data_IF_484759468874
#
_entry.id   IF_484759468874
#
_cell.length_a   1.000
_cell.length_b   1.000
_cell.length_c   1.000
_cell.angle_alpha   90.00
_cell.angle_beta   90.00
_cell.angle_gamma   90.00
#
_symmetry.space_group_name_H-M   'P 1'
#
loop_
_entity.id
_entity.type
_entity.pdbx_description
1 polymer ?
#
# COMPACT_ATOMS: atom_id res chain seq x y z
N UNK A 1 -1.46 15.72 -12.71
CA UNK A 1 -0.35 15.62 -13.87
C UNK A 1 0.89 15.04 -13.25
N UNK A 2 2.23 14.50 -12.92
CA UNK A 2 3.13 13.82 -11.93
C UNK A 2 4.23 14.46 -13.16
N UNK A 3 4.81 15.65 -12.85
CA UNK A 3 6.53 16.08 -13.57
C UNK A 3 7.91 15.40 -12.67
N UNK A 4 8.82 14.45 -13.51
CA UNK A 4 10.26 14.86 -12.29
C UNK A 4 10.66 15.88 -13.30
N UNK A 5 11.73 16.10 -12.05
CA UNK A 5 12.60 17.53 -12.41
C UNK A 5 14.10 16.95 -12.14
N UNK A 6 15.07 16.52 -12.98
CA UNK A 6 16.48 16.37 -12.31
C UNK A 6 17.58 17.24 -13.09
N UNK A 7 18.85 16.64 -12.73
CA UNK A 7 19.78 17.10 -13.03
C UNK A 7 20.88 15.66 -13.16
N UNK A 8 21.11 15.48 -14.38
CA UNK A 8 21.78 13.63 -14.88
C UNK A 8 22.74 13.86 -15.54
N UNK A 9 24.31 13.16 -14.95
CA UNK A 9 25.42 13.09 -15.80
C UNK A 9 25.06 12.36 -16.98
N UNK A 10 26.28 12.14 -17.71
CA UNK A 10 26.05 11.44 -18.89
C UNK A 10 25.65 9.67 -18.54
N UNK A 11 26.09 9.66 -17.40
CA UNK A 11 25.57 8.06 -16.78
C UNK A 11 24.42 7.62 -15.83
N UNK A 12 23.70 8.94 -16.26
CA UNK A 12 22.32 8.69 -15.40
C UNK A 12 22.80 9.35 -13.79
N UNK A 13 23.87 9.35 -13.60
CA UNK A 13 23.90 9.61 -12.21
C UNK A 13 23.65 11.19 -11.79
N UNK A 14 22.96 11.27 -10.44
CA UNK A 14 22.76 12.42 -9.91
C UNK A 14 23.01 13.24 -8.53
N UNK A 15 23.94 12.30 -7.95
CA UNK A 15 24.60 12.34 -6.96
C UNK A 15 25.38 11.41 -5.74
N UNK A 16 25.97 12.03 -5.02
CA UNK A 16 27.11 11.23 -4.39
C UNK A 16 27.26 11.85 -3.13
N UNK A 17 27.36 10.87 -1.86
CA UNK A 17 27.21 11.12 -0.38
C UNK A 17 26.09 11.92 -0.27
N UNK A 18 24.91 11.86 -0.83
CA UNK A 18 23.89 12.91 -0.49
C UNK A 18 24.27 14.06 -0.89
N UNK A 19 25.10 14.57 -1.80
CA UNK A 19 25.22 15.86 -2.62
C UNK A 19 25.07 15.76 -3.55
N UNK A 20 25.15 16.91 -4.48
CA UNK A 20 25.05 17.10 -5.79
C UNK A 20 26.51 16.57 -6.43
N UNK A 21 26.03 16.33 -7.84
CA UNK A 21 27.66 15.86 -8.24
C UNK A 21 28.49 16.92 -8.58
N UNK A 22 27.66 18.05 -9.02
CA UNK A 22 28.25 19.82 -9.04
C UNK A 22 27.00 20.47 -8.89
N UNK A 23 28.12 21.77 -8.91
CA UNK A 23 27.06 22.74 -8.54
C UNK A 23 26.82 23.83 -9.55
N UNK A 24 25.73 23.27 -10.42
CA UNK A 24 25.19 24.30 -11.40
C UNK A 24 24.18 25.67 -11.11
N UNK A 25 24.95 26.82 -11.12
CA UNK A 25 23.91 27.49 -10.83
C UNK A 25 22.14 28.08 -11.55
N UNK A 26 23.12 27.63 -13.08
CA UNK A 26 21.66 27.60 -14.19
C UNK A 26 20.71 26.65 -13.59
N UNK A 27 21.29 25.58 -13.50
CA UNK A 27 20.16 24.38 -12.94
C UNK A 27 19.06 24.39 -12.47
N UNK A 28 20.43 24.97 -10.60
CA UNK A 28 19.27 25.22 -9.79
C UNK A 28 18.88 27.07 -9.74
N UNK A 29 18.84 27.39 -10.67
CA UNK A 29 17.89 28.74 -11.24
C UNK A 29 16.58 28.27 -11.89
N UNK A 30 17.24 27.61 -13.32
CA UNK A 30 15.80 26.63 -14.01
C UNK A 30 15.06 25.53 -12.67
N UNK A 31 15.45 25.01 -12.04
CA UNK A 31 14.81 24.64 -11.03
C UNK A 31 13.79 25.39 -10.42
N UNK A 32 14.56 26.11 -9.49
CA UNK A 32 13.72 27.25 -8.93
C UNK A 32 12.62 27.79 -9.91
N UNK A 33 12.85 28.37 -11.02
CA UNK A 33 11.96 28.95 -11.47
C UNK A 33 10.57 28.06 -12.19
N UNK A 34 10.86 27.04 -12.78
CA UNK A 34 10.16 25.93 -12.81
C UNK A 34 8.86 25.13 -11.84
N UNK A 35 9.62 24.93 -10.32
CA UNK A 35 8.88 24.59 -9.37
C UNK A 35 8.46 25.78 -8.74
N UNK A 36 8.42 26.65 -8.59
CA UNK A 36 8.29 28.14 -7.96
C UNK A 36 6.44 28.11 -7.94
N UNK A 37 6.01 28.12 -6.72
CA UNK A 37 4.35 27.98 -6.67
C UNK A 37 3.86 26.72 -7.16
N UNK A 38 4.25 25.43 -6.79
CA UNK A 38 4.24 24.49 -7.13
C UNK A 38 3.84 23.11 -5.99
N UNK A 39 3.29 22.27 -6.10
CA UNK A 39 3.82 21.00 -4.75
C UNK A 39 5.11 20.24 -5.59
N UNK A 40 6.29 20.51 -4.48
CA UNK A 40 7.94 19.70 -4.67
C UNK A 40 7.67 18.34 -3.92
N UNK A 41 7.59 17.01 -4.30
CA UNK A 41 8.06 16.05 -3.60
C UNK A 41 9.36 15.47 -3.30
N UNK A 42 10.05 15.36 -2.18
CA UNK A 42 11.24 15.05 -2.21
C UNK A 42 10.99 13.67 -0.87
N UNK A 43 12.25 12.90 -1.31
CA UNK A 43 12.35 11.87 -0.23
C UNK A 43 13.46 12.56 1.06
N UNK A 44 13.20 11.83 1.82
CA UNK A 44 14.01 12.61 2.80
C UNK A 44 15.35 12.67 2.88
N UNK A 45 16.39 11.95 2.55
CA UNK A 45 17.41 12.22 2.57
C UNK A 45 17.87 13.47 1.58
N UNK A 46 17.15 13.58 0.55
CA UNK A 46 17.14 14.74 -0.46
C UNK A 46 17.06 16.09 0.27
N UNK A 47 15.79 15.74 0.85
CA UNK A 47 15.18 16.94 1.80
C UNK A 47 16.24 17.56 3.05
N UNK A 48 16.60 16.39 3.66
CA UNK A 48 17.79 16.81 4.50
C UNK A 48 19.30 17.44 4.23
N UNK A 49 19.36 17.26 2.34
CA UNK A 49 21.13 17.60 2.06
C UNK A 49 20.82 19.30 1.56
N UNK A 50 19.01 20.02 1.56
CA UNK A 50 19.00 20.82 0.94
C UNK A 50 19.73 22.48 1.81
N UNK A 51 20.86 23.00 1.65
CA UNK A 51 21.08 23.60 2.21
C UNK A 51 20.42 25.05 2.64
N UNK A 52 19.14 25.28 2.52
CA UNK A 52 17.87 25.83 2.85
C UNK A 52 17.15 25.69 2.25
N UNK A 53 15.93 25.72 3.08
CA UNK A 53 14.74 25.72 2.42
C UNK A 53 14.02 25.87 1.34
N UNK A 54 13.02 25.77 0.53
CA UNK A 54 12.58 26.11 -0.53
C UNK A 54 11.55 26.92 -0.61
N UNK A 55 12.32 28.13 -0.41
CA UNK A 55 10.83 29.49 -0.26
C UNK A 55 10.09 28.85 -1.64
N UNK A 56 8.61 29.81 -1.60
CA UNK A 56 7.34 29.76 -2.41
C UNK A 56 7.12 28.61 -2.84
N UNK A 57 7.10 27.22 -2.46
CA UNK A 57 6.83 26.01 -2.59
C UNK A 57 6.15 25.09 -1.97
N UNK A 58 5.12 24.36 -1.80
CA UNK A 58 4.99 23.64 -1.10
C UNK A 58 5.43 22.29 -1.23
N UNK A 59 6.11 21.91 -0.11
CA UNK A 59 7.40 21.18 0.34
C UNK A 59 6.78 19.88 0.81
N UNK A 60 6.48 18.84 0.25
CA UNK A 60 5.92 17.65 0.14
C UNK A 60 7.03 16.34 0.65
N UNK A 61 7.01 15.91 1.39
CA UNK A 61 8.25 14.92 2.01
C UNK A 61 8.24 13.64 2.20
N UNK A 62 8.29 12.92 1.27
CA UNK A 62 7.76 11.48 1.14
C UNK A 62 8.50 10.47 2.17
N UNK A 63 7.77 10.17 3.74
CA UNK A 63 8.38 9.46 4.72
C UNK A 63 7.28 8.69 5.55
N UNK A 64 7.87 7.73 5.59
CA UNK A 64 6.65 6.53 6.86
C UNK A 64 7.37 6.56 8.33
N UNK A 65 8.33 7.41 8.56
CA UNK A 65 9.20 7.79 9.59
C UNK A 65 8.21 8.05 10.51
N UNK A 66 8.01 7.59 11.45
CA UNK A 66 6.97 8.26 12.57
C UNK A 66 7.85 8.65 13.79
N UNK A 67 7.55 10.04 13.65
CA UNK A 67 7.98 11.34 14.67
C UNK A 67 9.25 12.02 13.83
N UNK A 68 9.01 11.75 12.74
CA UNK A 68 10.37 12.96 11.60
C UNK A 68 9.65 14.18 12.05
N UNK A 69 10.34 15.27 11.83
CA UNK A 69 10.35 16.75 11.90
C UNK A 69 10.92 17.48 10.69
N UNK A 70 10.64 17.93 9.48
CA UNK A 70 11.63 18.73 8.82
C UNK A 70 11.83 19.53 9.62
N UNK A 71 13.06 20.01 8.23
CA UNK A 71 14.37 21.22 8.88
C UNK A 71 13.63 22.40 8.69
N UNK A 72 11.93 22.80 8.28
CA UNK A 72 10.87 23.77 8.02
C UNK A 72 9.99 23.05 8.15
N UNK A 73 9.01 23.84 9.28
CA UNK A 73 8.07 23.58 9.85
C UNK A 73 6.61 23.60 8.99
N UNK A 74 7.02 24.75 8.05
CA UNK A 74 5.51 24.23 6.75
C UNK A 74 5.96 22.98 5.44
N UNK A 75 6.63 22.27 5.84
CA UNK A 75 6.67 20.89 5.36
C UNK A 75 6.05 19.64 5.43
N UNK A 76 5.46 19.22 4.40
CA UNK A 76 4.09 18.52 4.50
C UNK A 76 4.94 16.31 4.63
N UNK A 77 4.67 16.01 5.87
CA UNK A 77 5.33 14.45 5.54
C UNK A 77 3.90 13.64 4.99
N UNK A 78 4.47 12.92 3.81
CA UNK A 78 3.19 11.80 3.36
C UNK A 78 3.44 10.59 3.13
N UNK A 79 3.22 9.81 2.97
CA UNK A 79 3.33 8.43 2.65
C UNK A 79 3.11 8.24 1.10
N UNK A 80 3.72 7.07 0.28
CA UNK A 80 3.44 7.46 -0.88
C UNK A 80 2.02 7.37 -1.60
N UNK A 81 0.96 6.74 -0.91
CA UNK A 81 -0.16 6.29 -1.33
C UNK A 81 -0.73 8.10 -0.82
N UNK A 82 -0.93 8.85 -0.19
CA UNK A 82 -1.13 10.10 -0.07
C UNK A 82 -0.40 10.89 -0.99
N UNK A 83 0.43 11.19 -1.49
CA UNK A 83 0.92 11.84 -2.37
C UNK A 83 0.03 10.98 -4.13
N UNK A 84 0.07 10.21 -4.25
CA UNK A 84 -0.82 9.18 -5.40
C UNK A 84 -2.37 9.81 -5.30
N UNK A 85 -2.67 10.21 -3.94
CA UNK A 85 -3.98 10.56 -4.06
C UNK A 85 -4.35 11.97 -3.86
N UNK A 86 -3.41 13.07 -3.48
CA UNK A 86 -2.53 14.07 -4.14
C UNK A 86 -2.51 14.71 -5.31
N UNK A 87 -1.84 13.57 -5.92
CA UNK A 87 -1.52 13.94 -7.66
C UNK A 87 -2.49 13.94 -8.58
N UNK A 88 -3.64 13.30 -8.00
CA UNK A 88 -5.12 13.31 -8.43
C UNK A 88 -5.82 14.30 -8.81
N UNK A 89 -5.82 15.51 -7.80
CA UNK A 89 -6.18 16.81 -7.61
C UNK A 89 -5.31 18.24 -8.09
N UNK A 90 -4.41 17.39 -7.88
CA UNK A 90 -3.03 18.79 -8.13
C UNK A 90 -1.79 18.35 -8.80
N UNK A 91 -1.33 19.01 -9.57
CA UNK A 91 0.30 19.00 -10.65
C UNK A 91 0.96 18.84 -9.41
N UNK A 92 2.20 17.91 -9.52
CA UNK A 92 3.12 17.69 -8.65
C UNK A 92 4.57 17.75 -9.00
N UNK A 93 5.80 18.07 -8.77
CA UNK A 93 6.76 17.77 -9.36
C UNK A 93 7.55 16.79 -8.20
N UNK A 94 8.14 15.70 -9.09
CA UNK A 94 9.22 14.92 -8.13
C UNK A 94 10.16 15.43 -8.32
N UNK A 95 11.18 15.79 -7.08
CA UNK A 95 12.51 16.12 -7.04
C UNK A 95 13.38 15.39 -6.28
N UNK A 96 13.15 14.02 -6.50
CA UNK A 96 14.01 13.03 -6.18
C UNK A 96 14.43 12.92 -4.53
N UNK A 97 15.17 11.71 -4.46
CA UNK A 97 16.33 11.26 -5.30
C UNK A 97 15.85 9.81 -5.68
N UNK A 98 17.23 9.30 -6.09
CA UNK A 98 16.94 8.07 -6.60
C UNK A 98 15.81 6.83 -6.68
N UNK A 99 15.85 6.92 -5.33
CA UNK A 99 14.88 5.89 -4.59
C UNK A 99 13.06 6.03 -5.13
N UNK A 100 13.09 7.46 -5.07
CA UNK A 100 11.87 8.58 -5.17
C UNK A 100 11.30 8.58 -6.75
N UNK A 101 12.17 8.94 -7.72
CA UNK A 101 12.76 9.02 -9.03
C UNK A 101 11.87 7.45 -9.10
N UNK A 102 12.27 6.43 -8.83
CA UNK A 102 11.91 5.19 -9.23
C UNK A 102 10.36 4.68 -8.70
N UNK A 103 10.21 4.80 -7.57
CA UNK A 103 8.92 4.69 -7.49
C UNK A 103 7.88 5.77 -7.97
N UNK A 104 8.22 6.94 -8.66
CA UNK A 104 7.04 7.71 -9.64
C UNK A 104 7.41 7.39 -10.57
N UNK A 105 8.41 6.72 -11.70
CA UNK A 105 9.14 6.77 -13.02
C UNK A 105 7.52 5.99 -13.72
N UNK A 106 6.95 5.11 -13.14
CA UNK A 106 5.75 4.23 -13.86
C UNK A 106 4.21 5.26 -14.04
N UNK A 107 4.15 6.25 -12.90
CA UNK A 107 2.89 7.03 -12.45
C UNK A 107 3.27 8.85 -13.35
N UNK A 108 4.84 9.16 -13.54
CA UNK A 108 5.21 10.19 -14.42
C UNK A 108 4.52 10.38 -15.64
N UNK A 109 4.00 11.62 -16.22
CA UNK A 109 3.74 11.98 -17.24
C UNK A 109 4.68 12.95 -18.29
N UNK A 110 5.44 13.43 -17.72
CA UNK A 110 6.42 14.65 -17.82
C UNK A 110 7.73 14.59 -17.20
N UNK A 111 9.41 14.28 -18.34
CA UNK A 111 10.22 14.10 -17.30
C UNK A 111 10.92 15.63 -18.01
N UNK A 112 11.67 16.56 -17.01
CA UNK A 112 12.23 17.68 -17.10
C UNK A 112 13.47 17.58 -16.66
N UNK A 113 14.48 17.10 -17.95
CA UNK A 113 15.81 16.63 -17.61
C UNK A 113 17.12 17.31 -18.18
N UNK A 114 17.89 18.14 -17.17
CA UNK A 114 19.06 18.74 -17.55
C UNK A 114 20.14 17.48 -17.50
N UNK A 115 20.45 17.16 -18.93
CA UNK A 115 21.86 16.26 -19.22
C UNK A 115 22.67 16.91 -19.34
N UNK A 116 24.15 16.80 -18.54
CA UNK A 116 25.09 17.01 -18.47
C UNK A 116 25.89 16.06 -19.51
N UNK A 117 27.02 16.88 -20.25
CA UNK A 117 27.74 16.03 -21.31
C UNK A 117 28.98 15.14 -20.52
N UNK A 118 29.09 15.69 -19.45
CA UNK A 118 30.03 14.61 -18.16
C UNK A 118 29.57 14.25 -17.43
N UNK A 119 30.18 13.34 -17.50
CA UNK A 119 30.46 12.21 -16.11
C UNK A 119 31.48 11.91 -14.84
N UNK A 120 30.64 11.87 -13.76
CA UNK A 120 30.82 12.21 -12.65
C UNK A 120 31.02 11.00 -11.95
N UNK A 121 31.73 10.55 -10.59
CA UNK A 121 31.65 9.78 -9.78
C UNK A 121 30.03 9.72 -9.00
N UNK A 122 28.84 8.98 -9.52
CA UNK A 122 27.97 8.67 -8.32
C UNK A 122 27.78 7.41 -8.34
N UNK A 123 27.09 8.00 -6.49
CA UNK A 123 26.65 6.54 -5.97
C UNK A 123 24.89 6.44 -5.87
N UNK A 124 24.42 7.37 -6.71
CA UNK A 124 22.63 7.82 -7.14
C UNK A 124 22.45 7.99 -8.54
N UNK A 125 21.33 7.55 -8.50
CA UNK A 125 21.07 6.88 -10.33
C UNK A 125 19.20 7.74 -10.57
N UNK A 126 19.39 8.64 -11.25
CA UNK A 126 17.87 8.68 -12.17
C UNK A 126 17.52 7.27 -13.03
N UNK A 127 16.63 6.81 -13.05
CA UNK A 127 15.66 5.70 -13.89
C UNK A 127 16.12 5.94 -15.15
N UNK A 128 16.54 4.74 -15.85
CA UNK A 128 16.79 4.90 -17.11
C UNK A 128 15.52 5.06 -18.14
N UNK A 129 15.61 6.37 -19.13
CA UNK A 129 14.93 7.11 -19.34
C UNK A 129 15.00 6.21 -21.29
N UNK A 130 14.02 5.02 -21.30
CA UNK A 130 13.06 4.08 -21.86
C UNK A 130 12.84 5.57 -23.43
N UNK A 131 13.12 5.03 -24.74
CA UNK A 131 12.86 5.43 -26.10
C UNK A 131 11.26 4.93 -26.13
N UNK A 132 11.40 3.73 -25.81
CA UNK A 132 9.83 2.86 -25.71
C UNK A 132 8.86 3.64 -25.26
N UNK A 133 8.81 4.13 -24.04
CA UNK A 133 8.15 4.49 -23.22
C UNK A 133 8.33 6.39 -23.13
N UNK A 134 9.13 7.15 -23.75
CA UNK A 134 9.40 8.64 -23.42
C UNK A 134 9.54 9.23 -25.11
N UNK A 135 9.40 9.95 -25.11
CA UNK A 135 9.56 11.03 -26.36
C UNK A 135 9.55 12.57 -25.80
N UNK A 136 10.68 13.09 -26.26
CA UNK A 136 11.11 14.42 -26.44
C UNK A 136 10.63 14.98 -26.72
N UNK A 137 9.95 16.45 -26.44
CA UNK A 137 9.15 17.12 -27.22
C UNK A 137 9.86 19.16 -27.89
N UNK A 138 10.83 18.92 -26.57
CA UNK A 138 11.37 20.45 -26.57
C UNK A 138 12.63 20.49 -25.69
N UNK A 139 13.78 20.82 -26.12
CA UNK A 139 15.33 20.92 -25.83
C UNK A 139 15.52 22.27 -25.90
N UNK A 140 16.51 22.38 -24.69
CA UNK A 140 17.30 24.14 -24.80
C UNK A 140 19.00 23.72 -24.27
N UNK A 141 19.77 24.20 -25.01
CA UNK A 141 21.49 23.89 -24.24
C UNK A 141 21.82 24.83 -23.58
N UNK A 142 22.14 24.68 -22.57
CA UNK A 142 23.11 25.81 -21.52
C UNK A 142 24.08 25.85 -21.22
N UNK A 143 24.85 26.73 -21.73
CA UNK A 143 26.13 26.93 -20.96
C UNK A 143 26.35 27.67 -19.77
N UNK A 144 26.86 26.08 -18.63
CA UNK A 144 27.46 26.85 -17.40
C UNK A 144 28.92 26.34 -17.05
N UNK A 145 29.24 25.99 -15.64
CA UNK A 145 30.30 25.32 -15.41
C UNK A 145 30.61 23.97 -15.49
N UNK A 146 30.03 23.64 -16.36
CA UNK A 146 29.71 22.11 -16.87
C UNK A 146 28.38 22.48 -18.22
N UNK A 147 28.60 22.28 -18.99
CA UNK A 147 27.72 22.20 -20.30
C UNK A 147 26.45 20.96 -19.85
N UNK A 148 25.00 21.74 -19.67
CA UNK A 148 23.80 20.98 -19.80
C UNK A 148 22.80 20.69 -20.70
N UNK A 149 22.31 19.86 -21.10
CA UNK A 149 20.95 20.67 -22.35
C UNK A 149 19.78 19.81 -21.28
N UNK A 150 18.85 20.72 -21.42
CA UNK A 150 17.22 20.58 -20.32
C UNK A 150 16.48 19.84 -21.82
N UNK A 151 15.98 19.04 -21.38
CA UNK A 151 14.89 18.05 -22.47
C UNK A 151 13.91 17.81 -21.66
N UNK A 152 12.67 17.69 -22.33
CA UNK A 152 11.50 18.12 -22.20
C UNK A 152 10.59 16.43 -22.54
N UNK A 153 10.60 15.80 -21.81
CA UNK A 153 9.85 14.07 -22.71
C UNK A 153 8.36 14.09 -21.95
N UNK A 154 7.19 13.68 -22.82
CA UNK A 154 6.27 13.19 -22.23
C UNK A 154 5.92 11.54 -22.96
N UNK A 155 5.16 10.99 -21.91
CA UNK A 155 4.88 9.67 -21.78
C UNK A 155 4.12 9.34 -23.15
N UNK A 156 4.48 8.26 -24.28
CA UNK A 156 3.76 7.92 -25.46
C UNK A 156 2.31 7.74 -25.08
N UNK A 157 1.29 7.98 -25.62
CA UNK A 157 -0.13 7.73 -25.79
C UNK A 157 -0.32 5.76 -25.62
N UNK A 158 0.57 5.29 -26.57
CA UNK A 158 -0.13 3.90 -26.73
C UNK A 158 0.82 2.74 -25.79
N UNK A 159 1.30 3.60 -24.90
CA UNK A 159 2.18 2.64 -23.74
C UNK A 159 1.45 1.60 -22.69
N UNK A 160 1.44 0.54 -22.66
CA UNK A 160 -0.40 -0.15 -22.54
C UNK A 160 0.62 -0.14 -20.25
N UNK A 161 1.59 0.14 -19.79
CA UNK A 161 3.03 0.53 -18.72
C UNK A 161 1.84 1.48 -17.83
N UNK A 162 1.29 2.25 -18.21
CA UNK A 162 0.61 3.59 -17.28
C UNK A 162 0.12 3.33 -16.25
N UNK A 163 0.03 3.14 -15.01
CA UNK A 163 -0.20 2.51 -13.97
C UNK A 163 -0.34 1.18 -13.66
N UNK A 164 0.43 0.47 -14.36
CA UNK A 164 0.77 -0.90 -14.21
C UNK A 164 1.69 -0.88 -12.81
N UNK A 165 1.26 -1.04 -11.65
CA UNK A 165 2.00 -1.50 -11.06
C UNK A 165 3.06 -2.54 -11.59
N UNK A 166 4.42 -2.74 -11.90
CA UNK A 166 5.37 -3.89 -11.54
C UNK A 166 4.80 -4.53 -10.22
N UNK A 167 3.52 -5.36 -10.28
CA UNK A 167 3.40 -6.39 -9.22
C UNK A 167 4.21 -7.41 -9.56
N UNK A 168 5.32 -7.81 -9.41
CA UNK A 168 6.12 -8.49 -8.94
C UNK A 168 5.32 -9.80 -7.85
N UNK A 169 4.99 -10.81 -8.25
CA UNK A 169 4.30 -11.46 -7.75
C UNK A 169 5.51 -12.77 -6.76
N UNK A 170 5.07 -13.32 -6.33
CA UNK A 170 6.58 -14.45 -5.60
C UNK A 170 6.30 -16.04 -6.77
N UNK A 171 5.11 -15.49 -7.74
CA UNK A 171 5.36 -16.26 -8.97
C UNK A 171 6.33 -16.12 -9.95
N UNK A 172 6.96 -14.76 -10.43
CA UNK A 172 7.49 -14.04 -10.96
C UNK A 172 9.10 -14.13 -11.00
N UNK A 173 9.58 -14.56 -9.56
CA UNK A 173 10.80 -14.66 -9.57
C UNK A 173 11.09 -16.39 -9.46
N UNK A 174 12.70 -15.97 -10.50
CA UNK A 174 13.19 -17.64 -10.04
C UNK A 174 14.08 -17.78 -8.61
N UNK A 175 14.57 -18.46 -7.72
CA UNK A 175 15.09 -18.65 -6.55
C UNK A 175 16.82 -17.81 -6.80
N UNK A 176 17.58 -18.09 -7.90
CA UNK A 176 18.24 -17.78 -7.88
C UNK A 176 18.67 -16.13 -8.11
N UNK A 177 17.43 -15.55 -8.67
CA UNK A 177 17.19 -14.25 -8.64
C UNK A 177 17.02 -13.57 -7.67
N UNK A 178 16.46 -14.15 -7.07
CA UNK A 178 16.00 -13.69 -5.30
C UNK A 178 17.20 -13.69 -4.79
N UNK A 179 17.89 -14.86 -4.62
CA UNK A 179 19.11 -14.05 -3.95
C UNK A 179 20.04 -13.44 -4.36
N UNK A 180 20.42 -12.99 -5.58
CA UNK A 180 21.12 -11.83 -6.10
C UNK A 180 20.61 -10.29 -5.40
N UNK A 181 19.49 -10.30 -5.35
CA UNK A 181 18.62 -9.28 -5.38
C UNK A 181 18.59 -9.16 -3.47
N UNK A 182 18.48 -10.09 -2.81
CA UNK A 182 18.77 -9.64 -1.46
C UNK A 182 20.21 -9.68 -0.85
N UNK A 183 21.08 -9.98 -1.69
CA UNK A 183 22.79 -10.18 -1.24
C UNK A 183 22.55 -8.53 -1.88
N UNK A 184 22.16 -7.90 -2.95
CA UNK A 184 22.21 -6.73 -3.37
C UNK A 184 21.49 -5.64 -2.63
N UNK A 185 20.53 -5.68 -2.28
CA UNK A 185 19.40 -5.29 -1.45
C UNK A 185 19.02 -4.80 -0.38
N UNK A 186 19.48 -6.21 0.66
CA UNK A 186 19.08 -6.71 1.72
C UNK A 186 17.56 -7.39 1.99
N UNK A 187 17.24 -8.19 2.42
CA UNK A 187 15.88 -9.15 2.71
C UNK A 187 15.02 -8.09 2.85
N UNK A 188 15.10 -7.10 3.94
CA UNK A 188 14.00 -6.51 4.21
C UNK A 188 13.65 -5.56 3.42
N UNK A 189 14.49 -4.66 2.40
CA UNK A 189 14.11 -3.79 1.02
C UNK A 189 13.53 -4.97 -0.07
N UNK A 190 13.92 -6.03 -0.28
CA UNK A 190 13.40 -7.08 -1.37
C UNK A 190 12.45 -7.01 -1.14
N UNK A 191 12.03 -7.90 0.21
CA UNK A 191 10.45 -7.76 0.63
C UNK A 191 9.65 -6.91 0.58
N UNK A 192 9.89 -5.61 1.33
CA UNK A 192 9.58 -4.16 1.45
C UNK A 192 8.97 -3.39 -0.24
N UNK A 193 9.97 -4.45 -1.06
CA UNK A 193 9.52 -3.55 -2.70
C UNK A 193 8.34 -4.75 -3.20
N UNK A 194 7.97 -5.59 -2.81
CA UNK A 194 7.10 -6.91 -3.63
C UNK A 194 6.16 -6.80 -2.49
N UNK A 195 5.61 -6.57 -1.51
CA UNK A 195 4.35 -6.15 -1.10
C UNK A 195 4.36 -4.97 -0.59
N UNK A 196 3.30 -4.45 -1.27
CA UNK A 196 2.74 -3.25 -0.82
C UNK A 196 2.55 -2.78 0.27
N UNK A 197 3.08 -1.79 0.89
CA UNK A 197 2.73 -1.83 2.60
C UNK A 197 1.64 -2.07 3.40
N UNK A 198 0.86 -2.71 3.40
CA UNK A 198 -0.23 -3.23 3.83
C UNK A 198 -0.27 -2.48 5.22
N UNK A 199 -0.79 -1.01 5.11
CA UNK A 199 -0.86 -0.24 6.22
C UNK A 199 -2.00 -0.91 7.37
N UNK A 200 -3.07 -1.05 6.77
CA UNK A 200 -4.48 -1.62 7.55
C UNK A 200 -5.58 -2.08 6.87
N UNK A 201 -6.35 -3.33 6.61
CA UNK A 201 -7.46 -3.36 5.71
C UNK A 201 -7.71 -5.27 5.30
N UNK A 202 -8.23 -5.35 4.32
CA UNK A 202 -9.18 -7.20 4.65
C UNK A 202 -8.23 -7.97 3.37
N UNK A 203 -8.51 -8.97 3.65
CA UNK A 203 -8.03 -10.22 2.93
C UNK A 203 -9.11 -11.36 2.70
N UNK A 204 -8.70 -12.33 2.13
CA UNK A 204 -9.92 -13.34 2.00
C UNK A 204 -8.66 -14.55 2.20
N UNK A 205 -9.36 -14.94 3.30
CA UNK A 205 -8.75 -16.20 4.00
C UNK A 205 -8.30 -17.42 2.95
N UNK A 206 -6.34 -17.56 3.09
CA UNK A 206 -6.22 -18.39 2.16
C UNK A 206 -6.93 -20.21 2.01
N UNK A 207 -6.86 -20.47 0.73
CA UNK A 207 -7.91 -22.19 0.83
C UNK A 207 -7.65 -23.54 1.44
N UNK A 208 -6.85 -23.51 1.63
CA UNK A 208 -5.95 -24.29 2.46
C UNK A 208 -6.57 -24.39 3.94
N UNK A 209 -6.87 -23.19 4.06
CA UNK A 209 -7.29 -23.12 6.03
C UNK A 209 -8.85 -22.92 6.06
N UNK A 210 -9.09 -22.68 4.61
CA UNK A 210 -11.27 -22.96 4.72
C UNK A 210 -11.09 -24.13 4.59
N UNK A 211 -10.70 -25.21 4.64
CA UNK A 211 -11.20 -26.67 4.18
C UNK A 211 -11.42 -27.04 5.84
N UNK A 212 -11.00 -26.59 6.85
CA UNK A 212 -11.09 -27.15 8.19
C UNK A 212 -12.20 -26.51 9.01
N UNK A 213 -12.53 -25.26 8.83
CA UNK A 213 -13.20 -24.37 9.38
C UNK A 213 -14.68 -23.55 9.08
N UNK A 214 -14.33 -24.07 7.55
CA UNK A 214 -15.72 -23.91 6.85
C UNK A 214 -16.17 -24.77 6.07
N UNK A 215 -17.34 -26.09 6.61
CA UNK A 215 -17.43 -27.29 5.83
C UNK A 215 -18.08 -26.89 4.47
N UNK A 216 -18.47 -26.17 3.58
CA UNK A 216 -19.51 -25.98 2.56
C UNK A 216 -18.31 -26.67 1.44
N UNK A 217 -18.93 -27.69 1.02
CA UNK A 217 -17.65 -27.90 0.02
C UNK A 217 -18.42 -27.36 -1.80
N UNK A 218 -19.74 -26.97 -1.58
CA UNK A 218 -20.34 -27.37 -3.17
C UNK A 218 -20.87 -25.12 -3.66
N UNK A 219 -20.53 -24.54 -3.01
CA UNK A 219 -20.65 -23.25 -3.84
C UNK A 219 -20.13 -21.92 -3.82
N UNK A 220 -18.72 -22.14 -3.43
CA UNK A 220 -18.01 -20.86 -3.23
C UNK A 220 -17.44 -20.46 -4.24
N UNK A 221 -17.03 -21.24 -5.24
CA UNK A 221 -16.37 -20.31 -6.48
C UNK A 221 -17.70 -19.67 -7.79
N UNK A 222 -16.90 -18.68 -7.95
CA UNK A 222 -17.72 -18.06 -9.58
C UNK A 222 -16.71 -18.27 -10.52
N UNK A 223 -15.72 -18.74 -10.47
CA UNK A 223 -14.68 -19.03 -11.49
C UNK A 223 -13.28 -20.15 -11.16
N UNK A 224 -13.48 -21.15 -11.54
CA UNK A 224 -12.24 -21.75 -11.84
C UNK A 224 -11.27 -21.35 -13.03
N UNK A 225 -10.32 -21.13 -12.16
CA UNK A 225 -9.12 -21.03 -13.67
C UNK A 225 -7.76 -21.50 -13.33
N UNK A 226 -7.57 -22.51 -14.99
CA UNK A 226 -6.57 -23.06 -14.81
C UNK A 226 -5.43 -22.56 -14.93
N UNK A 227 -4.46 -22.84 -13.96
CA UNK A 227 -3.03 -22.19 -13.63
C UNK A 227 -1.90 -23.46 -14.24
N UNK A 228 -1.25 -23.03 -15.46
CA UNK A 228 0.04 -23.84 -16.14
C UNK A 228 1.34 -22.97 -14.84
N UNK A 229 1.72 -24.32 -13.63
CA UNK A 229 2.85 -23.93 -13.23
C UNK A 229 3.75 -23.64 -14.27
N UNK A 230 4.94 -23.55 -13.93
CA UNK A 230 6.01 -23.45 -14.60
C UNK A 230 6.92 -25.09 -15.09
N UNK A 231 6.27 -26.11 -13.87
CA UNK A 231 6.79 -27.64 -14.53
C UNK A 231 5.57 -27.87 -15.17
N UNK A 232 5.11 -27.35 -15.60
CA UNK A 232 3.84 -27.93 -16.43
C UNK A 232 2.75 -28.24 -16.02
N UNK A 233 2.61 -28.66 -14.86
CA UNK A 233 1.55 -29.18 -13.59
C UNK A 233 0.33 -28.29 -13.94
N UNK A 234 -0.73 -28.63 -14.22
CA UNK A 234 -1.99 -27.60 -14.30
C UNK A 234 -2.91 -27.77 -12.95
N UNK A 235 -2.69 -26.67 -12.21
CA UNK A 235 -4.07 -26.99 -11.16
C UNK A 235 -4.86 -25.72 -11.01
N UNK A 236 -6.13 -26.33 -11.20
CA UNK A 236 -7.49 -25.59 -11.33
C UNK A 236 -7.18 -24.49 -9.65
N UNK A 237 -7.01 -23.01 -9.94
CA UNK A 237 -7.50 -22.61 -9.22
C UNK A 237 -8.79 -21.82 -9.13
N UNK A 238 -9.69 -21.48 -7.60
CA UNK A 238 -10.94 -21.68 -7.47
C UNK A 238 -10.96 -20.20 -6.85
N UNK A 239 -11.94 -19.49 -7.60
CA UNK A 239 -11.70 -17.96 -6.68
C UNK A 239 -12.65 -17.94 -6.10
N UNK A 240 -12.76 -17.66 -5.08
CA UNK A 240 -14.01 -17.79 -3.88
C UNK A 240 -14.41 -16.45 -3.99
N UNK A 241 -16.10 -16.74 -4.17
CA UNK A 241 -17.10 -15.40 -4.57
C UNK A 241 -17.35 -15.07 -3.18
N UNK A 242 -16.51 -13.99 -2.46
CA UNK A 242 -16.06 -13.52 -1.41
C UNK A 242 -16.21 -12.25 -1.29
N UNK A 243 -17.15 -11.47 -0.72
CA UNK A 243 -17.57 -9.61 -0.64
C UNK A 243 -16.66 -9.51 0.38
N UNK A 244 -15.62 -8.54 -0.21
CA UNK A 244 -14.37 -8.20 1.04
C UNK A 244 -15.52 -6.84 1.54
N UNK A 245 -14.88 -6.59 3.02
CA UNK A 245 -15.42 -5.71 4.04
C UNK A 245 -15.50 -3.84 3.11
N UNK A 246 -16.72 -3.34 2.81
CA UNK A 246 -16.89 -2.07 2.55
C UNK A 246 -17.35 -1.05 3.30
N UNK A 247 -16.65 0.04 3.66
CA UNK A 247 -18.11 1.12 3.75
C UNK A 247 -18.98 1.53 2.83
N UNK A 248 -19.95 1.64 3.08
CA UNK A 248 -21.40 2.16 2.71
C UNK A 248 -21.01 3.37 1.54
N UNK A 249 -20.44 4.72 2.35
CA UNK A 249 -19.90 5.57 2.03
C UNK A 249 -18.79 6.18 2.45
N UNK A 250 -18.32 7.26 1.78
CA UNK A 250 -16.75 8.15 2.38
C UNK A 250 -16.74 8.40 3.93
N UNK A 251 -18.13 8.86 4.28
CA UNK A 251 -18.29 9.41 5.52
C UNK A 251 -18.86 8.19 6.72
N UNK A 252 -18.90 6.92 6.37
CA UNK A 252 -19.18 6.15 6.98
C UNK A 252 -17.43 5.72 8.07
N UNK A 253 -17.60 5.55 9.21
CA UNK A 253 -16.74 4.88 10.19
C UNK A 253 -16.15 3.44 9.94
N UNK A 254 -16.92 3.00 9.76
CA UNK A 254 -17.14 0.93 9.77
C UNK A 254 -17.27 0.59 8.11
N UNK A 255 -16.83 -0.45 8.30
CA UNK A 255 -17.06 -1.18 7.10
C UNK A 255 -17.89 -2.30 6.86
N UNK A 256 -19.20 -2.36 6.42
CA UNK A 256 -19.95 -3.94 6.51
C UNK A 256 -19.27 -4.90 5.72
N UNK A 257 -19.31 -5.83 7.03
CA UNK A 257 -18.97 -7.42 6.37
C UNK A 257 -20.25 -8.34 6.20
N UNK A 258 -20.25 -9.15 5.49
CA UNK A 258 -20.89 -10.32 4.32
C UNK A 258 -20.85 -11.30 4.74
N UNK A 259 -22.47 -12.05 4.96
CA UNK A 259 -22.41 -13.47 4.98
C UNK A 259 -21.78 -13.92 3.58
N UNK A 260 -21.00 -15.18 3.96
CA UNK A 260 -20.78 -16.26 2.67
C UNK A 260 -21.45 -17.07 2.36
N UNK A 261 -22.44 -17.77 3.27
CA UNK A 261 -22.98 -18.62 3.45
C UNK A 261 -24.90 -18.12 3.83
N UNK A 262 -26.13 -18.90 3.26
CA UNK A 262 -27.34 -18.83 4.05
C UNK A 262 -27.49 -19.55 4.93
N UNK A 263 -27.95 -18.87 6.32
CA UNK A 263 -28.50 -19.36 7.56
C UNK A 263 -29.68 -18.96 7.74
N UNK A 264 -29.97 -19.85 9.43
CA UNK A 264 -31.60 -19.20 9.75
C UNK A 264 -30.67 -19.24 11.33
N UNK A 265 -31.07 -18.50 12.26
CA UNK A 265 -30.70 -18.38 13.40
C UNK A 265 -32.21 -18.50 14.48
N UNK A 266 -32.74 -19.75 15.14
CA UNK A 266 -34.11 -20.04 15.48
C UNK A 266 -33.63 -18.64 16.80
N UNK A 267 -35.05 -18.77 17.16
CA UNK A 267 -34.96 -17.69 18.57
C UNK A 267 -34.26 -18.26 19.69
N UNK A 268 -33.56 -17.05 20.03
CA UNK A 268 -32.99 -17.98 21.68
C UNK A 268 -31.79 -18.52 21.21
N UNK A 269 -31.04 -19.07 20.15
CA UNK A 269 -30.31 -19.38 19.42
C UNK A 269 -28.92 -18.49 19.02
N UNK A 270 -27.83 -19.38 19.06
CA UNK A 270 -26.87 -18.61 18.57
C UNK A 270 -25.94 -19.25 17.32
N UNK A 271 -25.09 -18.25 16.48
CA UNK A 271 -24.86 -19.20 15.59
C UNK A 271 -23.20 -18.55 15.00
N UNK A 272 -21.85 -18.85 14.96
CA UNK A 272 -20.97 -18.86 14.44
C UNK A 272 -20.87 -18.48 12.64
N UNK A 273 -20.59 -17.48 12.42
CA UNK A 273 -21.07 -17.27 10.36
C UNK A 273 -19.20 -16.92 10.28
N UNK A 274 -18.74 -17.74 9.87
CA UNK A 274 -17.29 -17.44 9.44
C UNK A 274 -17.24 -17.07 7.97
N UNK A 275 -16.60 -15.90 8.04
CA UNK A 275 -16.69 -14.45 6.89
C UNK A 275 -15.50 -15.04 5.59
N UNK A 276 -15.09 -15.88 6.10
CA UNK A 276 -13.51 -16.06 5.28
C UNK A 276 -12.51 -14.51 4.43
N UNK A 277 -13.10 -14.02 5.38
CA UNK A 277 -11.97 -12.25 5.63
C UNK A 277 -11.17 -12.34 6.62
N UNK A 278 -10.27 -12.20 6.27
CA UNK A 278 -9.10 -11.81 7.75
C UNK A 278 -8.39 -10.10 7.44
N UNK A 279 -7.65 -9.68 8.76
CA UNK A 279 -7.39 -8.26 8.83
C UNK A 279 -6.38 -7.88 9.15
N UNK A 280 -5.81 -7.32 8.20
CA UNK A 280 -3.91 -6.75 9.02
C UNK A 280 -4.34 -5.45 9.32
N UNK A 281 -3.24 -5.06 10.07
CA UNK A 281 -3.59 -3.82 11.10
C UNK A 281 -2.04 -3.26 11.10
N UNK A 282 -1.60 -2.09 11.80
CA UNK A 282 -0.44 -1.89 12.21
C UNK A 282 -0.48 -1.93 13.70
N UNK A 283 0.70 -1.71 14.93
CA UNK A 283 0.50 -1.97 16.16
C UNK A 283 -0.26 -0.63 16.78
N UNK A 284 -0.52 -0.99 17.75
CA UNK A 284 -1.12 0.23 18.45
C UNK A 284 -3.00 0.41 17.37
N UNK A 285 -3.21 -1.03 16.75
CA UNK A 285 -4.34 -0.64 16.03
C UNK A 285 -5.19 -1.95 16.66
N UNK A 286 -6.63 -1.50 16.69
CA UNK A 286 -7.71 -2.93 16.86
C UNK A 286 -8.80 -2.93 16.04
N UNK A 287 -9.35 -4.13 15.52
CA UNK A 287 -9.97 -3.74 14.39
C UNK A 287 -11.60 -4.31 15.55
N UNK A 288 -12.17 -3.58 15.81
CA UNK A 288 -14.18 -3.68 16.36
C UNK A 288 -14.91 -4.43 15.29
N UNK A 289 -15.63 -5.58 16.17
CA UNK A 289 -16.81 -6.21 15.53
C UNK A 289 -18.47 -5.69 16.00
N UNK A 290 -18.85 -4.93 15.37
CA UNK A 290 -20.60 -4.65 16.19
C UNK A 290 -21.37 -5.17 15.53
N UNK A 291 -22.70 -5.22 15.85
CA UNK A 291 -23.69 -5.51 14.93
C UNK A 291 -24.30 -4.30 14.08
N UNK A 292 -25.00 -4.08 13.25
CA UNK A 292 -25.57 -2.93 12.67
C UNK A 292 -26.82 -2.57 13.48
N UNK A 293 -27.04 -1.56 12.73
CA UNK A 293 -28.31 -0.58 13.35
C UNK A 293 -29.44 -1.20 13.06
N UNK A 294 -29.13 -1.75 11.51
CA UNK A 294 -30.72 -2.31 11.16
C UNK A 294 -31.19 -4.44 11.88
N UNK A 295 -29.95 -3.94 12.69
CA UNK A 295 -30.07 -5.57 13.26
C UNK A 295 -31.12 -5.40 14.95
N UNK A 296 -31.04 -4.11 14.68
CA UNK A 296 -32.00 -3.64 16.61
C UNK A 296 -33.43 -4.39 16.20
N UNK A 297 -34.34 -3.80 15.51
CA UNK A 297 -35.63 -4.43 15.21
C UNK A 297 -35.83 -5.85 15.63
N UNK A 298 -34.88 -6.37 14.67
CA UNK A 298 -35.22 -8.02 14.88
C UNK A 298 -34.67 -8.69 16.19
N UNK A 299 -33.60 -7.76 16.76
CA UNK A 299 -33.23 -8.11 18.49
C UNK A 299 -31.86 -8.98 18.12
N UNK A 300 -30.93 -8.94 17.00
CA UNK A 300 -29.89 -9.64 16.82
C UNK A 300 -28.78 -9.25 17.35
N UNK A 301 -27.78 -9.59 18.28
CA UNK A 301 -26.84 -9.04 18.37
C UNK A 301 -25.26 -9.80 18.57
N UNK A 302 -24.25 -9.42 18.97
CA UNK A 302 -23.12 -10.66 18.99
C UNK A 302 -22.92 -11.27 20.06
N UNK A 303 -23.48 -12.15 20.32
CA UNK A 303 -22.96 -12.92 21.33
C UNK A 303 -21.99 -12.93 22.59
N UNK A 304 -20.96 -12.20 21.68
CA UNK A 304 -19.74 -11.80 22.56
C UNK A 304 -19.37 -10.17 22.84
N UNK A 305 -21.63 -9.37 22.73
CA UNK A 305 -21.02 -7.98 22.88
C UNK A 305 -20.66 -7.38 21.73
N UNK A 306 -19.12 -7.56 22.13
CA UNK A 306 -18.29 -6.66 20.90
C UNK A 306 -17.38 -7.37 20.40
N UNK A 307 -17.06 -7.52 19.00
CA UNK A 307 -15.84 -8.50 18.33
C UNK A 307 -14.39 -7.10 18.93
N UNK A 308 -13.64 -8.06 19.74
CA UNK A 308 -12.22 -7.78 18.96
C UNK A 308 -10.82 -8.45 18.24
N UNK A 309 -10.56 -7.93 17.81
CA UNK A 309 -9.91 -8.25 16.21
C UNK A 309 -8.71 -7.90 16.42
N UNK A 310 -7.55 -8.42 17.36
CA UNK A 310 -6.27 -7.79 17.45
C UNK A 310 -5.05 -8.06 16.34
N UNK A 311 -4.26 -7.35 16.49
CA UNK A 311 -3.24 -7.32 15.03
C UNK A 311 -2.92 -8.96 14.71
N UNK A 312 -2.19 -9.78 15.69
CA UNK A 312 -1.57 -10.37 16.22
C UNK A 312 -2.55 -11.82 15.91
N UNK A 313 -4.11 -11.50 15.54
CA UNK A 313 -5.11 -12.51 14.88
C UNK A 313 -4.73 -13.07 13.37
N UNK A 314 -3.84 -12.17 12.87
CA UNK A 314 -3.81 -11.99 10.97
C UNK A 314 -2.81 -13.23 11.62
N UNK A 315 -3.38 -14.16 10.40
CA UNK A 315 -1.94 -15.38 10.22
C UNK A 315 -1.96 -16.23 10.96
N UNK A 316 -2.81 -16.31 11.75
CA UNK A 316 -2.02 -17.18 13.00
C UNK A 316 -2.44 -18.77 12.64
N UNK A 317 -1.66 -19.67 12.91
CA UNK A 317 -2.06 -20.60 12.78
C UNK A 317 -2.89 -21.27 13.06
N UNK A 318 -4.32 -21.53 13.71
CA UNK A 318 -4.88 -21.98 14.10
C UNK A 318 -6.44 -21.73 12.86
N UNK A 319 -6.17 -20.57 12.43
CA UNK A 319 -7.76 -20.27 11.66
C UNK A 319 -6.74 -19.14 10.14
N UNK A 320 -5.60 -18.85 10.25
CA UNK A 320 -5.37 -17.93 9.12
C UNK A 320 -5.91 -16.58 9.55
N UNK A 321 -6.01 -16.20 10.87
CA UNK A 321 -7.21 -15.12 11.02
C UNK A 321 -8.76 -15.04 10.56
N UNK A 322 -9.03 -15.97 10.48
CA UNK A 322 -10.67 -15.71 9.74
C UNK A 322 -11.14 -15.03 10.95
N UNK A 323 -12.17 -14.11 10.49
CA UNK A 323 -13.03 -13.11 10.97
C UNK A 323 -14.27 -14.44 11.22
N UNK A 324 -14.95 -14.88 12.64
CA UNK A 324 -15.91 -15.52 12.63
C UNK A 324 -16.77 -13.88 13.37
N UNK A 325 -17.59 -14.36 13.25
CA UNK A 325 -19.09 -13.30 13.68
C UNK A 325 -20.50 -14.44 14.07
N UNK A 326 -20.02 -14.27 15.43
CA UNK A 326 -21.07 -15.14 16.32
C UNK A 326 -21.89 -14.11 16.94
N UNK A 327 -23.44 -14.47 16.00
CA UNK A 327 -24.94 -13.42 16.67
C UNK A 327 -25.72 -14.27 16.96
N UNK A 328 -26.24 -14.00 18.01
CA UNK A 328 -27.66 -14.12 18.62
C UNK A 328 -28.87 -13.62 18.33
N UNK A 329 -29.87 -14.41 18.80
CA UNK A 329 -31.10 -14.16 18.12
C UNK A 329 -31.76 -14.26 19.63
N UNK A 330 -32.39 -12.83 20.02
CA UNK A 330 -32.62 -12.32 20.89
C UNK A 330 -34.47 -11.88 20.63
N UNK A 331 -35.02 -12.42 19.21
CA UNK A 331 -36.05 -11.94 18.51
C UNK A 331 -37.06 -13.15 19.43
N UNK A 332 -38.40 -13.16 18.56
CA UNK A 332 -38.75 -14.41 18.51
C UNK A 332 -39.51 -14.93 17.57
N UNK A 333 -38.73 -14.14 16.46
CA UNK A 333 -39.26 -15.39 15.08
C UNK A 333 -37.73 -15.46 14.51
N UNK A 334 -37.19 -16.27 13.63
CA UNK A 334 -36.44 -16.61 13.25
C UNK A 334 -35.47 -15.65 11.81
N UNK A 335 -34.31 -15.41 12.32
CA UNK A 335 -33.39 -14.82 11.34
C UNK A 335 -32.81 -15.14 10.57
N UNK A 336 -33.35 -14.74 9.02
CA UNK A 336 -32.67 -15.40 7.86
C UNK A 336 -31.67 -14.75 7.30
N UNK A 337 -30.58 -15.38 7.20
CA UNK A 337 -29.59 -14.64 6.55
C UNK A 337 -29.29 -14.97 5.40
N UNK A 338 -29.10 -14.51 4.70
CA UNK A 338 -28.69 -14.63 2.68
C UNK A 338 -27.27 -14.63 2.51
N UNK A 339 -26.97 -15.32 1.28
CA UNK A 339 -25.00 -15.16 1.00
C UNK A 339 -25.14 -13.55 0.34
N UNK A 340 -24.16 -12.96 0.63
CA UNK A 340 -24.15 -11.82 0.70
C UNK A 340 -24.96 -10.83 1.33
N UNK A 341 -25.10 -10.87 2.44
CA UNK A 341 -25.92 -10.29 3.35
C UNK A 341 -24.92 -9.73 4.33
N UNK A 342 -25.44 -8.42 4.91
CA UNK A 342 -24.48 -7.66 5.88
C UNK A 342 -24.93 -8.12 7.42
N UNK A 343 -23.95 -8.87 8.12
CA UNK A 343 -24.05 -9.47 9.45
C UNK A 343 -23.53 -8.98 10.36
N UNK A 344 -22.55 -7.80 10.03
CA UNK A 344 -21.41 -7.01 11.47
C UNK A 344 -21.27 -5.86 10.40
N UNK A 345 -20.48 -4.93 11.30
CA UNK A 345 -19.75 -3.85 11.04
C UNK A 345 -18.23 -3.87 11.46
N UNK A 346 -17.20 -3.36 10.99
CA UNK A 346 -15.94 -3.21 11.10
C UNK A 346 -15.49 -1.92 11.00
N UNK A 347 -14.99 -1.75 12.54
CA UNK A 347 -14.27 -0.52 12.22
C UNK A 347 -12.80 -0.31 13.20
N UNK A 348 -11.53 0.50 12.53
CA UNK A 348 -10.17 -0.15 13.12
C UNK A 348 -10.36 1.15 13.80
N UNK A 349 -9.91 1.01 14.85
CA UNK A 349 -9.57 2.32 16.09
C UNK A 349 -8.30 1.71 16.69
N UNK A 350 -7.16 3.51 17.11
CA UNK A 350 -6.12 3.40 17.43
C UNK A 350 -6.59 2.95 18.78
N UNK A 351 -5.25 2.13 19.96
CA UNK A 351 -4.89 2.16 21.37
C UNK A 351 -3.84 2.68 21.29
N UNK A 352 -3.93 2.65 23.18
CA UNK A 352 -2.39 3.08 23.77
C UNK A 352 -2.36 2.09 24.41
N UNK A 353 -1.31 1.78 25.49
CA UNK A 353 -0.60 0.32 26.08
C UNK A 353 -0.22 1.60 27.52
N UNK A 354 0.04 0.65 28.53
CA UNK A 354 0.31 1.25 29.68
C UNK A 354 1.47 1.78 29.66
N UNK A 355 1.86 2.68 30.33
CA UNK A 355 3.49 2.81 30.87
C UNK A 355 4.55 1.57 30.75
N UNK A 356 3.61 0.30 31.77
CA UNK A 356 4.76 -0.74 32.36
C UNK A 356 3.91 -1.68 31.88
N UNK A 357 3.79 -1.80 30.30
CA UNK A 357 3.51 -3.05 29.52
C UNK A 357 4.03 -3.90 30.02
N UNK A 358 3.78 -5.07 30.00
CA UNK A 358 4.71 -6.43 30.05
C UNK A 358 4.19 -7.53 29.66
N UNK A 359 3.88 -7.68 27.93
CA UNK A 359 3.03 -8.78 27.94
C UNK A 359 3.57 -10.22 28.08
N UNK A 360 2.49 -10.94 28.54
CA UNK A 360 3.17 -12.22 28.70
C UNK A 360 3.83 -13.16 27.73
N UNK A 361 3.45 -13.31 26.69
CA UNK A 361 4.00 -13.65 25.62
C UNK A 361 4.33 -12.89 24.52
N UNK A 362 4.82 -13.35 23.70
CA UNK A 362 5.31 -12.43 22.65
C UNK A 362 4.60 -12.62 21.08
N UNK A 363 4.17 -13.85 21.01
CA UNK A 363 3.41 -14.22 19.96
C UNK A 363 1.98 -14.96 20.18
N UNK A 364 0.90 -14.86 19.51
CA UNK A 364 -0.70 -15.61 19.57
C UNK A 364 -0.31 -17.09 19.72
N UNK A 365 -0.30 -17.87 19.98
CA UNK A 365 -0.30 -19.31 20.00
C UNK A 365 -2.12 -19.57 19.82
N UNK A 366 -3.11 -18.99 19.93
CA UNK A 366 -4.36 -19.35 20.35
C UNK A 366 -5.44 -18.54 18.97
N UNK A 367 -6.71 -19.57 18.56
CA UNK A 367 -7.60 -18.41 17.79
C UNK A 367 -8.61 -18.64 18.74
N UNK A 368 -9.95 -17.95 18.33
CA UNK A 368 -11.42 -17.87 18.32
C UNK A 368 -11.76 -18.39 19.64
N UNK A 369 -12.21 -17.86 21.00
CA UNK A 369 -12.18 -18.45 22.09
C UNK A 369 -10.92 -19.68 23.05
N UNK A 370 -9.83 -18.97 22.32
CA UNK A 370 -8.40 -19.35 23.19
C UNK A 370 -8.49 -18.44 24.38
N UNK A 371 -9.16 -18.66 25.68
CA UNK A 371 -9.07 -18.99 26.83
C UNK A 371 -8.52 -20.51 27.01
N UNK A 372 -7.42 -20.44 27.59
CA UNK A 372 -6.55 -21.28 27.93
C UNK A 372 -7.19 -22.19 29.24
N UNK A 373 -8.53 -22.25 29.25
CA UNK A 373 -9.12 -22.84 30.75
C UNK A 373 -9.79 -24.48 30.27
#
# INVERSE_FOLDING_TARGET
MITMIACVDKNMGIGKDNTLLVHLPKDLNHFRKTTLGQICVFGRKTYESLPTPLSGRVKVILSNRKGYKPIDKDSQIRSFEQIMELSKHKDIFICGGGNVYKQFMPYADELIISHMKEGFDADTFFPEIDESTWEDYDSEKVVDKVDFEIVKYRRKSNNPERGKSMTITTADIKEKELKELVMEYGETAVLGAIMPWKVRGFEVVEHKHRKNWSPHQDSYYKTAILVELEDGERVVRYIPDIQEPRRADSGACASDIYSPVCRVIEPDEQMLIWTDVKAYMQQGEVLIANVRSSQGEPRIQLANTQGWIDQTYYGNPKNDGNIGVYLRNEGSEPYHIERGDRIAQLMFIPFLVPDNDNPIHDKREGGFGSSGK
#
